data_IF_392074522161
#
_entry.id   IF_392074522161
#
_cell.length_a   1.000
_cell.length_b   1.000
_cell.length_c   1.000
_cell.angle_alpha   90.00
_cell.angle_beta   90.00
_cell.angle_gamma   90.00
#
_symmetry.space_group_name_H-M   'P 1'
#
loop_
_entity.id
_entity.type
_entity.pdbx_description
1 polymer ?
#
# COMPACT_ATOMS: atom_id res chain seq x y z
N UNK A 1 -2.32 21.25 -3.63
CA UNK A 1 -1.77 19.84 -4.65
C UNK A 1 -3.16 19.27 -5.60
N UNK A 2 -3.30 20.17 -6.50
CA UNK A 2 -4.22 19.65 -7.37
C UNK A 2 -3.53 17.80 -8.04
N UNK A 3 -4.67 16.97 -7.32
CA UNK A 3 -4.78 15.41 -8.36
C UNK A 3 -3.65 14.80 -8.31
N UNK A 4 -3.59 13.36 -8.15
CA UNK A 4 -2.48 12.57 -8.11
C UNK A 4 -3.35 11.53 -9.06
N UNK A 5 -2.55 11.12 -10.00
CA UNK A 5 -2.48 9.90 -11.57
C UNK A 5 -3.28 8.64 -10.02
N UNK A 6 -4.50 7.89 -10.74
CA UNK A 6 -4.87 6.68 -9.73
C UNK A 6 -4.01 5.70 -9.78
N UNK A 7 -3.37 5.23 -11.25
CA UNK A 7 -2.55 4.58 -10.94
C UNK A 7 -1.14 4.69 -10.13
N UNK A 8 -0.96 5.52 -9.81
CA UNK A 8 0.28 6.29 -9.00
C UNK A 8 -0.36 6.04 -7.24
N UNK A 9 -1.38 6.06 -7.46
CA UNK A 9 -1.73 6.39 -5.62
C UNK A 9 -1.09 5.51 -4.88
N UNK A 10 -1.51 4.05 -5.08
CA UNK A 10 -0.37 3.19 -4.21
C UNK A 10 0.64 3.26 -3.83
N UNK A 11 1.78 3.84 -4.77
CA UNK A 11 2.82 3.86 -5.15
C UNK A 11 3.32 5.19 -4.22
N UNK A 12 2.54 6.53 -4.19
CA UNK A 12 2.79 7.54 -3.14
C UNK A 12 2.27 7.09 -1.58
N UNK A 13 1.15 6.17 -1.57
CA UNK A 13 0.74 6.37 -0.19
C UNK A 13 1.93 4.83 0.66
N UNK A 14 2.40 4.25 -0.19
CA UNK A 14 3.65 3.26 0.01
C UNK A 14 5.22 4.23 0.24
N UNK A 15 4.86 5.18 -0.42
CA UNK A 15 6.15 6.35 -0.15
C UNK A 15 5.85 7.04 1.25
N UNK A 16 5.12 6.74 1.57
CA UNK A 16 4.80 7.94 3.13
C UNK A 16 5.32 7.64 4.62
N UNK A 17 6.06 8.23 5.31
CA UNK A 17 7.00 8.26 6.41
C UNK A 17 5.87 7.64 7.48
N UNK A 18 5.88 6.84 8.21
CA UNK A 18 4.88 6.29 9.24
C UNK A 18 5.25 7.62 10.70
N UNK A 19 6.08 7.52 10.79
CA UNK A 19 6.72 8.68 11.90
C UNK A 19 6.18 10.27 11.14
N UNK A 20 6.05 10.60 10.26
CA UNK A 20 5.60 12.04 9.80
C UNK A 20 4.44 12.02 9.40
N UNK A 21 3.12 11.03 10.01
CA UNK A 21 1.81 11.27 9.57
C UNK A 21 1.21 11.41 11.35
N UNK A 22 0.09 11.50 11.57
CA UNK A 22 -0.72 11.74 12.75
C UNK A 22 -0.86 10.29 13.66
N UNK A 23 -0.86 10.25 14.62
CA UNK A 23 -0.68 9.18 15.25
C UNK A 23 -1.77 7.80 15.07
N UNK A 24 -3.39 8.60 14.95
CA UNK A 24 -4.46 7.61 14.76
C UNK A 24 -4.61 7.24 13.68
N UNK A 25 -3.38 7.59 12.79
CA UNK A 25 -3.94 6.95 10.79
C UNK A 25 -2.36 5.93 10.47
N UNK A 26 -1.61 6.12 11.72
CA UNK A 26 0.07 4.92 11.49
C UNK A 26 -0.25 3.86 11.46
N UNK A 27 -1.07 3.35 12.09
CA UNK A 27 -1.17 1.78 11.94
C UNK A 27 -2.09 1.45 10.84
N UNK A 28 -3.00 2.19 10.10
CA UNK A 28 -3.55 1.96 8.79
C UNK A 28 -2.78 1.77 7.75
N UNK A 29 -1.84 2.99 7.99
CA UNK A 29 -0.67 3.47 6.95
C UNK A 29 0.30 1.86 6.95
N UNK A 30 0.88 1.59 7.96
CA UNK A 30 1.84 1.01 8.12
C UNK A 30 0.86 -0.98 7.82
N UNK A 31 0.16 -0.98 7.99
CA UNK A 31 -0.97 -2.24 7.59
C UNK A 31 -0.74 -2.33 5.96
N UNK A 32 -1.31 -1.31 5.30
CA UNK A 32 -1.48 -1.05 3.81
C UNK A 32 -0.24 -1.55 3.05
N UNK A 33 0.55 -0.65 4.01
CA UNK A 33 2.56 -0.56 3.03
C UNK A 33 3.09 -2.34 3.26
N UNK A 34 2.36 -2.87 4.98
CA UNK A 34 2.63 -4.79 4.58
C UNK A 34 2.38 -5.52 4.02
N UNK A 35 0.64 -4.88 3.57
CA UNK A 35 -0.21 -5.39 2.48
C UNK A 35 0.86 -5.34 1.22
N UNK A 36 1.37 -4.09 0.63
CA UNK A 36 2.09 -3.94 -0.60
C UNK A 36 2.91 -4.65 -0.72
N UNK A 37 3.64 -4.89 0.10
CA UNK A 37 5.20 -5.66 0.25
C UNK A 37 4.37 -7.19 -0.11
N UNK A 38 3.53 -7.69 0.66
CA UNK A 38 3.00 -8.87 0.18
C UNK A 38 2.83 -9.30 -1.19
N UNK A 39 2.06 -8.42 -1.86
CA UNK A 39 1.45 -8.29 -3.17
C UNK A 39 2.40 -8.40 -4.10
N UNK A 40 3.60 -7.26 -3.97
CA UNK A 40 4.57 -6.80 -4.77
C UNK A 40 5.85 -8.63 -4.98
N UNK A 41 5.55 -9.48 -3.62
CA UNK A 41 6.28 -10.43 -3.21
C UNK A 41 4.99 -11.62 -3.93
N UNK A 42 4.15 -11.90 -4.43
CA UNK A 42 3.55 -12.98 -4.55
C UNK A 42 3.27 -12.49 -6.45
N UNK A 43 3.54 -11.17 -6.90
CA UNK A 43 3.15 -10.80 -7.92
C UNK A 43 4.73 -10.95 -8.55
N UNK A 44 5.96 -11.10 -7.96
CA UNK A 44 7.38 -11.86 -8.47
C UNK A 44 7.66 -13.02 -8.24
N UNK A 45 7.10 -13.86 -7.17
CA UNK A 45 7.14 -14.99 -6.90
C UNK A 45 6.34 -16.10 -7.22
N UNK A 46 5.23 -15.77 -7.26
CA UNK A 46 3.94 -16.52 -7.67
C UNK A 46 3.47 -16.35 -9.19
N UNK A 47 3.50 -15.30 -9.67
CA UNK A 47 3.15 -14.80 -11.23
C UNK A 47 1.54 -14.35 -11.04
N UNK A 48 0.88 -14.34 -9.71
CA UNK A 48 -0.20 -13.87 -9.38
C UNK A 48 -0.17 -13.50 -8.16
N UNK A 49 -1.15 -12.63 -8.02
CA UNK A 49 -1.76 -12.12 -6.36
C UNK A 49 -3.35 -11.75 -6.65
N UNK A 50 -3.71 -12.63 -5.20
CA UNK A 50 -5.32 -12.45 -4.83
C UNK A 50 -5.47 -12.04 -3.86
N UNK A 51 -6.69 -10.66 -3.98
CA UNK A 51 -7.02 -10.12 -3.24
C UNK A 51 -8.36 -10.70 -2.12
N UNK A 52 -7.59 -10.99 -0.66
CA UNK A 52 -8.74 -11.58 -0.16
C UNK A 52 -10.06 -10.92 0.64
N UNK A 53 -10.17 -9.99 0.28
CA UNK A 53 -11.53 -9.15 0.61
C UNK A 53 -12.15 -9.25 -0.14
N UNK A 54 -11.90 -9.91 -1.99
CA UNK A 54 -12.94 -9.70 -2.74
C UNK A 54 -13.08 -11.12 -3.17
N UNK A 55 -13.80 -11.83 -1.81
CA UNK A 55 -13.72 -13.14 -1.79
C UNK A 55 -16.03 -13.11 -2.03
#
# INVERSE_FOLDING_TARGET
>A
MLCIPLKKLNGWLFSINPEKVRADIRDKLIKYQEECFTVLHDYWTKGEVKNPRKA
#
